data_IF_622805088667
#
_entry.id   IF_622805088667
#
_cell.length_a   1.000
_cell.length_b   1.000
_cell.length_c   1.000
_cell.angle_alpha   90.00
_cell.angle_beta   90.00
_cell.angle_gamma   90.00
#
_symmetry.space_group_name_H-M   'P 1'
#
loop_
_entity.id
_entity.type
_entity.pdbx_description
1 polymer ?
#
# COMPACT_ATOMS: atom_id res chain seq x y z
N UNK A 1 -53.98 -44.82 19.09
CA UNK A 1 -54.91 -43.98 18.38
C UNK A 1 -53.93 -43.46 17.21
N UNK A 2 -53.54 -44.20 16.48
CA UNK A 2 -54.02 -44.07 14.87
C UNK A 2 -54.00 -42.64 14.46
N UNK A 3 -53.62 -42.01 13.21
CA UNK A 3 -53.22 -42.55 12.16
C UNK A 3 -53.17 -41.41 11.29
N UNK A 4 -51.94 -41.54 10.31
CA UNK A 4 -51.80 -41.24 9.02
C UNK A 4 -52.15 -39.67 8.28
N UNK A 5 -51.52 -39.27 7.31
CA UNK A 5 -51.11 -39.53 6.02
C UNK A 5 -51.00 -38.11 5.30
N UNK A 6 -49.98 -38.32 4.45
CA UNK A 6 -49.88 -36.83 3.49
C UNK A 6 -48.46 -36.88 2.61
N UNK A 7 -48.77 -37.63 1.66
CA UNK A 7 -47.39 -37.62 0.38
C UNK A 7 -47.66 -36.90 -0.27
N UNK A 8 -46.31 -36.73 -0.93
CA UNK A 8 -45.88 -36.26 -2.45
C UNK A 8 -45.96 -35.20 -3.07
N UNK A 9 -44.82 -34.39 -3.45
CA UNK A 9 -45.00 -33.86 -5.02
C UNK A 9 -43.43 -34.16 -5.20
N UNK A 10 -43.14 -35.38 -5.93
CA UNK A 10 -41.87 -35.40 -6.68
C UNK A 10 -42.37 -34.60 -7.83
N UNK A 11 -41.35 -33.59 -8.42
CA UNK A 11 -41.14 -33.12 -9.93
C UNK A 11 -39.79 -33.21 -10.67
N UNK A 12 -39.99 -34.23 -11.16
CA UNK A 12 -38.47 -34.83 -12.51
C UNK A 12 -39.01 -33.88 -13.64
N UNK A 13 -37.71 -33.23 -14.12
CA UNK A 13 -37.74 -32.63 -14.96
C UNK A 13 -36.52 -33.05 -15.71
N UNK A 14 -36.32 -33.92 -16.95
CA UNK A 14 -35.68 -34.48 -17.49
C UNK A 14 -35.14 -33.82 -18.84
N UNK A 15 -33.59 -33.75 -18.91
CA UNK A 15 -33.37 -33.35 -20.46
C UNK A 15 -32.98 -31.77 -20.96
N UNK A 16 -31.74 -31.60 -21.46
CA UNK A 16 -31.06 -30.53 -22.18
C UNK A 16 -29.65 -30.80 -22.72
N UNK A 17 -29.06 -31.41 -23.55
CA UNK A 17 -27.85 -31.06 -23.49
C UNK A 17 -27.09 -29.90 -24.07
N UNK A 18 -26.28 -29.50 -23.59
CA UNK A 18 -24.82 -29.09 -24.77
C UNK A 18 -25.14 -27.98 -25.30
N UNK A 19 -24.81 -26.55 -25.18
CA UNK A 19 -24.01 -25.36 -26.33
C UNK A 19 -23.13 -25.03 -25.71
N UNK A 20 -21.83 -25.11 -25.85
CA UNK A 20 -20.80 -24.30 -25.87
C UNK A 20 -20.77 -22.69 -26.41
N UNK A 21 -20.81 -21.76 -25.54
CA UNK A 21 -20.63 -20.92 -26.06
C UNK A 21 -19.27 -19.70 -26.65
N UNK A 22 -19.20 -20.50 -27.96
CA UNK A 22 -18.03 -19.47 -28.60
C UNK A 22 -17.79 -18.24 -29.09
N UNK A 23 -17.47 -17.33 -28.78
CA UNK A 23 -17.71 -15.90 -29.07
C UNK A 23 -16.79 -15.42 -30.12
N UNK A 24 -17.79 -15.72 -31.28
CA UNK A 24 -17.03 -15.12 -32.73
C UNK A 24 -16.81 -13.42 -32.89
N UNK A 25 -15.84 -13.15 -32.67
CA UNK A 25 -15.50 -11.47 -32.90
C UNK A 25 -15.61 -11.23 -34.45
N UNK A 26 -16.72 -10.42 -35.24
CA UNK A 26 -16.77 -9.95 -35.83
C UNK A 26 -15.81 -8.36 -36.29
N UNK A 27 -14.39 -8.65 -37.14
CA UNK A 27 -13.78 -7.51 -37.71
C UNK A 27 -14.83 -6.59 -38.54
N UNK A 28 -15.10 -5.37 -38.38
CA UNK A 28 -15.61 -4.27 -39.77
C UNK A 28 -14.59 -3.86 -40.57
N UNK A 29 -14.72 -4.19 -42.13
CA UNK A 29 -13.52 -3.88 -42.81
C UNK A 29 -14.01 -2.59 -43.34
N UNK A 30 -12.97 -1.64 -43.18
CA UNK A 30 -12.98 0.16 -43.09
C UNK A 30 -12.90 0.59 -44.74
N UNK A 31 -13.35 0.48 -46.02
CA UNK A 31 -13.02 1.03 -47.30
C UNK A 31 -13.25 2.29 -47.07
N UNK A 32 -12.29 2.78 -46.97
CA UNK A 32 -11.41 4.52 -47.32
C UNK A 32 -11.74 4.48 -48.96
N UNK A 33 -13.04 5.77 -49.25
CA UNK A 33 -13.15 6.30 -50.62
C UNK A 33 -12.10 7.44 -50.96
N UNK A 34 -11.13 7.19 -51.76
CA UNK A 34 -10.37 8.94 -51.85
C UNK A 34 -11.23 9.28 -53.46
N UNK A 35 -11.31 10.69 -52.37
CA UNK A 35 -12.31 11.92 -54.00
C UNK A 35 -10.92 12.67 -54.31
N UNK A 36 -11.00 12.73 -55.72
CA UNK A 36 -10.11 13.72 -56.22
C UNK A 36 -10.77 14.98 -56.61
N UNK A 37 -10.54 15.73 -56.46
CA UNK A 37 -11.11 17.81 -56.94
C UNK A 37 -10.37 18.16 -57.95
N UNK A 38 -10.54 18.03 -58.97
CA UNK A 38 -10.25 18.40 -60.01
C UNK A 38 -10.33 20.11 -59.82
N UNK A 39 -9.48 21.01 -60.56
CA UNK A 39 -9.18 22.23 -60.86
C UNK A 39 -9.96 22.75 -61.51
N UNK A 40 -10.86 23.93 -61.98
CA UNK A 40 -11.49 24.41 -62.92
C UNK A 40 -10.67 26.19 -62.54
N UNK A 41 -10.34 26.34 -63.76
CA UNK A 41 -9.59 27.83 -63.73
C UNK A 41 -10.32 28.92 -64.22
N UNK A 42 -9.87 30.38 -63.38
CA UNK A 42 -10.71 31.57 -64.34
C UNK A 42 -9.29 32.65 -64.36
N UNK A 43 -8.89 33.58 -65.22
CA UNK A 43 -9.19 34.30 -65.37
C UNK A 43 -7.59 35.65 -64.26
N UNK A 44 -6.90 35.85 -65.51
CA UNK A 44 -5.85 37.31 -64.99
C UNK A 44 -6.63 37.97 -64.84
N UNK A 45 -5.68 39.06 -63.82
CA UNK A 45 -5.26 40.60 -63.96
C UNK A 45 -4.27 40.90 -63.71
N UNK A 46 -3.45 42.14 -64.23
CA UNK A 46 -1.87 42.27 -63.88
C UNK A 46 -1.83 43.18 -62.86
N UNK A 47 -0.70 43.14 -61.92
CA UNK A 47 0.25 44.12 -61.33
C UNK A 47 0.14 45.33 -60.69
N UNK A 48 -0.35 45.16 -59.66
CA UNK A 48 0.61 46.80 -59.28
C UNK A 48 1.55 46.32 -58.44
N UNK A 49 2.76 46.94 -58.85
CA UNK A 49 3.98 46.79 -57.67
C UNK A 49 3.86 47.43 -56.67
N UNK A 50 3.68 47.04 -55.80
CA UNK A 50 4.27 47.24 -53.88
C UNK A 50 5.96 46.94 -53.62
N UNK A 51 6.89 47.70 -52.83
CA UNK A 51 8.22 47.31 -52.62
C UNK A 51 8.57 46.57 -52.00
N UNK A 52 9.52 45.85 -52.52
CA UNK A 52 10.25 44.49 -51.71
C UNK A 52 10.96 44.85 -50.59
N UNK A 53 9.37 44.22 -49.71
CA UNK A 53 10.22 43.88 -48.32
C UNK A 53 11.23 42.31 -48.55
N UNK A 54 12.71 42.90 -47.92
CA UNK A 54 13.94 42.33 -47.77
C UNK A 54 13.62 41.17 -46.19
N UNK A 55 13.21 39.80 -47.36
CA UNK A 55 12.77 38.53 -46.45
C UNK A 55 14.57 38.50 -45.86
N UNK A 56 14.62 38.20 -44.40
CA UNK A 56 15.88 37.90 -44.39
C UNK A 56 16.30 36.42 -44.84
N UNK A 57 17.51 36.41 -45.29
CA UNK A 57 18.35 35.39 -45.92
C UNK A 57 18.19 33.88 -45.66
N UNK A 58 17.69 32.69 -46.03
CA UNK A 58 17.38 31.80 -45.73
C UNK A 58 18.56 31.20 -44.79
N UNK A 59 18.19 30.70 -43.70
CA UNK A 59 19.35 29.97 -42.82
C UNK A 59 19.79 28.56 -43.47
N UNK A 60 20.88 28.64 -43.60
CA UNK A 60 22.07 27.30 -44.29
C UNK A 60 21.35 26.17 -43.92
N UNK A 61 21.15 25.50 -44.58
CA UNK A 61 21.09 23.94 -44.04
C UNK A 61 21.94 22.91 -43.31
N UNK A 62 23.20 23.68 -43.12
CA UNK A 62 24.03 23.42 -41.70
C UNK A 62 23.48 23.89 -40.39
N UNK A 63 22.96 25.18 -40.60
CA UNK A 63 22.74 25.30 -39.64
C UNK A 63 21.11 24.78 -38.84
N UNK A 64 20.45 24.62 -39.59
CA UNK A 64 19.10 23.89 -39.53
C UNK A 64 19.25 22.15 -39.13
N UNK A 65 20.40 21.59 -39.73
CA UNK A 65 20.64 19.97 -39.21
C UNK A 65 21.19 20.35 -37.96
N UNK A 66 22.20 21.33 -37.60
CA UNK A 66 23.13 21.31 -36.33
C UNK A 66 21.92 21.46 -35.49
N UNK A 67 21.01 22.85 -35.70
CA UNK A 67 20.02 23.20 -34.31
C UNK A 67 18.45 21.63 -34.45
N UNK A 68 18.60 21.23 -35.55
CA UNK A 68 17.46 19.65 -35.19
C UNK A 68 18.34 19.29 -34.50
N UNK A 69 19.71 18.46 -34.72
CA UNK A 69 20.51 17.37 -34.08
C UNK A 69 20.73 18.01 -32.55
N UNK A 70 21.16 19.49 -32.54
CA UNK A 70 20.84 19.92 -30.79
C UNK A 70 19.85 19.41 -30.11
N UNK A 71 18.47 20.14 -30.85
CA UNK A 71 17.17 20.26 -30.13
C UNK A 71 16.91 18.53 -29.71
N UNK A 72 17.10 17.11 -30.86
CA UNK A 72 17.14 15.62 -30.25
C UNK A 72 17.76 15.53 -29.45
N UNK A 73 18.79 15.67 -29.30
CA UNK A 73 20.37 15.05 -28.39
C UNK A 73 19.53 16.03 -27.08
N UNK A 74 19.45 17.09 -26.63
CA UNK A 74 18.28 17.74 -25.34
C UNK A 74 17.11 17.21 -24.90
N UNK A 75 16.28 17.08 -26.58
CA UNK A 75 15.21 16.40 -25.75
C UNK A 75 14.81 14.76 -25.20
N UNK A 76 16.29 14.00 -26.15
CA UNK A 76 16.52 12.25 -25.78
C UNK A 76 16.74 12.63 -24.47
N UNK A 77 18.06 13.60 -23.86
CA UNK A 77 18.66 13.44 -22.19
C UNK A 77 17.29 14.00 -21.26
N UNK A 78 16.62 14.96 -22.25
CA UNK A 78 15.28 14.94 -20.79
C UNK A 78 14.35 14.32 -20.79
N UNK A 79 14.14 13.21 -22.19
CA UNK A 79 13.38 12.48 -21.62
C UNK A 79 14.07 11.56 -20.87
N UNK A 80 15.20 10.87 -21.32
CA UNK A 80 15.75 9.71 -20.27
C UNK A 80 15.67 10.31 -19.02
N UNK A 81 16.47 11.14 -18.42
CA UNK A 81 16.22 11.82 -17.28
C UNK A 81 14.45 11.62 -16.54
N UNK A 82 14.06 12.44 -17.13
CA UNK A 82 12.37 11.80 -17.18
C UNK A 82 11.84 10.71 -16.44
N UNK A 83 12.54 9.71 -17.44
CA UNK A 83 12.27 7.86 -17.52
C UNK A 83 13.44 7.71 -16.13
N UNK A 84 14.20 8.16 -16.21
CA UNK A 84 14.86 7.77 -14.35
C UNK A 84 14.58 8.31 -13.32
N UNK A 85 14.49 9.44 -13.50
CA UNK A 85 14.01 10.30 -11.93
C UNK A 85 13.31 9.56 -10.99
N UNK A 86 12.09 8.79 -11.54
CA UNK A 86 11.52 8.31 -10.30
C UNK A 86 12.41 7.16 -9.99
N UNK A 87 12.90 6.24 -10.52
CA UNK A 87 13.60 5.10 -10.37
C UNK A 87 14.88 5.60 -9.27
N UNK A 88 15.46 6.68 -9.67
CA UNK A 88 16.91 7.24 -8.64
C UNK A 88 16.01 7.55 -7.39
N UNK A 89 14.92 8.43 -7.36
CA UNK A 89 13.91 8.56 -5.94
C UNK A 89 13.70 7.51 -5.39
N UNK A 90 13.25 6.22 -5.73
CA UNK A 90 12.68 5.11 -5.20
C UNK A 90 13.89 4.33 -4.82
N UNK A 91 15.14 4.44 -5.14
CA UNK A 91 16.40 3.75 -5.44
C UNK A 91 16.96 4.51 -3.74
N UNK A 92 16.68 5.68 -3.62
CA UNK A 92 17.13 6.76 -2.47
C UNK A 92 16.51 6.35 -1.50
N UNK A 93 14.94 6.25 -2.05
CA UNK A 93 14.17 5.90 -0.60
C UNK A 93 14.63 4.36 0.03
N UNK A 94 15.08 3.57 -0.49
CA UNK A 94 15.60 2.54 -0.08
C UNK A 94 17.43 2.24 0.69
N UNK A 95 17.76 3.00 0.02
CA UNK A 95 19.41 3.45 0.82
C UNK A 95 19.54 4.30 1.83
N UNK A 96 18.51 5.30 1.76
CA UNK A 96 18.36 6.07 2.82
C UNK A 96 16.93 6.25 3.52
N UNK A 97 16.35 5.22 3.70
CA UNK A 97 15.15 5.71 4.32
C UNK A 97 14.59 6.28 5.69
N UNK A 98 13.38 6.82 6.24
CA UNK A 98 13.60 7.79 6.68
C UNK A 98 13.87 7.33 8.36
N UNK A 99 14.66 7.93 9.57
CA UNK A 99 14.33 7.83 10.51
C UNK A 99 13.57 7.50 11.67
N UNK A 100 13.73 6.96 12.61
CA UNK A 100 12.25 6.76 13.28
C UNK A 100 11.56 8.31 14.18
N UNK A 101 12.24 8.95 14.34
CA UNK A 101 12.19 10.33 14.37
C UNK A 101 11.38 11.06 13.38
N UNK A 102 11.54 11.02 12.29
CA UNK A 102 11.41 11.38 10.82
C UNK A 102 10.14 11.23 10.33
N UNK A 103 10.23 9.74 10.48
CA UNK A 103 8.87 9.28 10.06
C UNK A 103 7.37 9.42 10.86
N UNK A 104 7.75 10.47 12.21
CA UNK A 104 6.51 10.79 12.74
C UNK A 104 6.13 12.20 12.02
N UNK A 105 6.68 12.69 11.66
CA UNK A 105 6.37 14.26 10.71
C UNK A 105 6.27 13.89 9.31
N UNK A 106 6.54 12.97 8.88
CA UNK A 106 6.00 13.13 7.29
C UNK A 106 4.43 12.33 7.49
N UNK A 107 3.96 11.48 7.98
CA UNK A 107 2.77 11.63 8.11
C UNK A 107 1.54 12.91 7.70
N UNK A 108 1.13 13.30 6.19
CA UNK A 108 0.07 14.73 6.39
C UNK A 108 -1.42 13.88 6.02
N UNK A 109 -2.47 13.81 7.31
CA UNK A 109 -3.84 13.78 7.17
C UNK A 109 -4.23 14.32 5.70
N UNK A 110 -5.10 13.32 5.24
CA UNK A 110 -5.80 13.57 3.57
C UNK A 110 -7.19 14.44 4.30
N UNK A 111 -7.34 14.54 5.23
CA UNK A 111 -9.01 15.14 6.12
C UNK A 111 -8.89 15.50 7.34
N UNK A 112 -9.91 16.09 8.04
CA UNK A 112 -10.34 16.48 9.36
C UNK A 112 -10.31 15.22 9.94
N UNK A 113 -11.23 14.00 9.80
CA UNK A 113 -11.53 12.91 10.46
C UNK A 113 -9.78 12.40 10.30
N UNK A 114 -8.65 11.85 9.46
CA UNK A 114 -7.49 11.53 9.90
C UNK A 114 -7.02 12.13 11.03
N UNK A 115 -7.06 13.97 10.63
CA UNK A 115 -6.41 14.77 11.47
C UNK A 115 -6.77 14.16 13.07
N UNK A 116 -7.90 14.54 13.52
CA UNK A 116 -8.61 13.80 14.60
C UNK A 116 -8.30 12.43 14.84
N UNK A 117 -7.82 11.66 13.83
CA UNK A 117 -7.95 9.89 14.85
C UNK A 117 -6.47 9.80 14.72
N UNK A 118 -5.46 10.74 13.85
CA UNK A 118 -3.93 11.13 14.43
C UNK A 118 -3.50 11.74 15.48
N UNK A 119 -4.52 12.71 15.64
CA UNK A 119 -4.54 13.38 17.25
C UNK A 119 -4.39 12.92 18.64
N UNK A 120 -6.02 11.76 18.11
CA UNK A 120 -6.40 10.76 19.40
C UNK A 120 -5.21 10.09 19.54
N UNK A 121 -4.48 9.06 18.90
CA UNK A 121 -3.52 8.23 18.65
C UNK A 121 -2.53 8.72 19.51
N UNK A 122 -2.26 9.88 19.19
CA UNK A 122 -0.67 10.71 19.28
C UNK A 122 -1.11 10.99 20.78
N UNK A 123 -2.06 11.76 21.34
CA UNK A 123 -2.35 12.59 22.55
C UNK A 123 -2.74 11.87 24.02
N UNK A 124 -3.14 10.13 23.35
CA UNK A 124 -3.75 9.00 24.44
C UNK A 124 -2.53 8.91 25.27
N UNK A 125 -3.58 8.64 26.83
CA UNK A 125 -2.42 8.56 28.19
C UNK A 125 -1.13 7.49 28.21
N UNK A 126 -1.67 6.10 26.98
CA UNK A 126 -0.40 4.99 26.67
C UNK A 126 0.51 5.85 25.90
N UNK A 127 0.30 6.66 24.94
CA UNK A 127 1.52 6.78 23.86
C UNK A 127 2.03 8.18 24.75
N UNK A 128 1.77 8.80 25.16
CA UNK A 128 1.91 9.69 26.37
C UNK A 128 3.58 8.73 27.50
N UNK A 129 2.72 7.78 27.95
CA UNK A 129 3.24 6.90 28.77
C UNK A 129 4.73 6.54 28.60
N UNK A 130 4.24 5.59 26.79
CA UNK A 130 5.19 4.87 26.32
C UNK A 130 6.73 5.55 26.10
N UNK A 131 6.03 7.50 25.11
CA UNK A 131 7.22 8.15 24.75
C UNK A 131 7.40 8.03 25.78
N UNK A 132 7.69 8.33 27.34
CA UNK A 132 8.32 9.19 28.27
C UNK A 132 9.90 7.64 28.84
N UNK A 133 9.26 6.70 28.50
CA UNK A 133 10.10 5.39 28.66
C UNK A 133 11.27 5.62 27.63
N UNK A 134 12.87 5.65 28.16
CA UNK A 134 13.58 5.47 27.23
C UNK A 134 14.28 3.98 26.46
N UNK A 135 13.43 3.13 26.87
CA UNK A 135 13.00 1.82 26.50
C UNK A 135 12.32 1.47 25.32
N UNK A 136 11.57 2.58 24.67
CA UNK A 136 10.27 2.96 23.71
C UNK A 136 10.98 3.80 22.41
N UNK A 137 11.22 2.94 21.32
CA UNK A 137 11.50 3.64 20.13
C UNK A 137 10.25 4.07 19.76
N UNK A 138 9.59 5.37 19.56
CA UNK A 138 8.34 5.56 19.09
C UNK A 138 8.83 5.76 17.06
N UNK A 139 7.70 5.69 16.57
CA UNK A 139 7.87 5.26 15.23
C UNK A 139 6.50 5.09 14.10
N UNK A 140 6.83 5.52 13.22
CA UNK A 140 5.49 5.12 11.97
C UNK A 140 6.15 4.71 10.77
N UNK A 141 6.12 3.19 11.40
CA UNK A 141 6.74 1.74 10.00
C UNK A 141 6.92 2.21 9.00
N UNK A 142 5.19 2.48 8.68
CA UNK A 142 4.58 2.63 6.98
C UNK A 142 5.23 4.00 6.31
N UNK A 143 5.61 4.65 6.87
CA UNK A 143 6.38 6.04 6.60
C UNK A 143 7.93 5.86 6.38
N UNK A 144 8.56 4.70 6.72
CA UNK A 144 9.44 4.66 5.84
C UNK A 144 9.58 3.98 4.12
N UNK A 145 8.46 3.58 4.03
CA UNK A 145 7.86 2.78 3.12
C UNK A 145 7.78 4.38 1.91
N UNK A 146 8.70 3.99 0.67
CA UNK A 146 8.64 5.08 -0.34
C UNK A 146 6.93 5.31 -0.79
N UNK A 147 6.53 6.66 -0.94
CA UNK A 147 5.32 6.29 -0.90
C UNK A 147 4.86 6.30 -2.14
N UNK A 148 5.72 6.23 -3.64
CA UNK A 148 5.48 5.95 -4.84
C UNK A 148 5.23 4.44 -4.81
N UNK A 149 5.55 3.48 -3.67
CA UNK A 149 5.43 2.42 -3.83
C UNK A 149 4.82 1.75 -2.41
N UNK A 150 4.04 2.70 -1.78
CA UNK A 150 3.17 2.42 -0.73
C UNK A 150 1.83 1.82 -1.08
N UNK A 151 1.13 2.19 -2.15
CA UNK A 151 0.08 1.34 -2.66
C UNK A 151 0.25 -0.42 -3.34
N UNK A 152 1.53 -0.79 -3.38
CA UNK A 152 1.86 -2.00 -3.65
C UNK A 152 1.79 -2.61 -1.93
N UNK A 153 1.88 -2.09 -0.89
CA UNK A 153 1.53 -2.85 0.29
C UNK A 153 0.64 -2.80 0.33
N UNK A 154 -0.31 -3.83 1.82
CA UNK A 154 -1.45 -4.23 1.94
C UNK A 154 -2.20 -3.21 3.02
N UNK A 155 -0.91 -2.82 4.28
CA UNK A 155 -1.53 -2.21 5.00
C UNK A 155 -1.00 -0.59 5.65
N UNK A 156 0.25 -1.10 4.69
CA UNK A 156 0.81 0.62 4.09
C UNK A 156 -0.29 1.71 3.10
N UNK A 157 -0.83 1.02 2.16
CA UNK A 157 -1.69 1.47 1.47
C UNK A 157 -3.12 1.29 1.11
N UNK A 158 -3.14 -0.10 0.70
CA UNK A 158 -3.90 -0.72 0.28
C UNK A 158 -5.29 -0.53 1.11
N UNK A 159 -5.05 -0.91 2.40
CA UNK A 159 -5.78 -0.94 3.10
C UNK A 159 -5.98 0.72 4.16
N UNK A 160 -5.03 1.75 3.88
CA UNK A 160 -4.93 3.02 3.83
C UNK A 160 -6.12 3.94 3.37
N UNK A 161 -6.36 4.45 4.01
CA UNK A 161 -7.44 6.01 3.52
C UNK A 161 -8.78 6.01 4.21
N UNK A 162 -9.95 6.81 3.75
CA UNK A 162 -11.03 7.46 4.30
C UNK A 162 -11.96 6.20 4.81
N UNK A 163 -12.43 5.75 5.43
CA UNK A 163 -13.32 4.77 6.42
C UNK A 163 -12.33 3.52 6.74
N UNK A 164 -11.05 3.61 6.57
CA UNK A 164 -10.14 2.25 6.22
C UNK A 164 -9.28 2.48 7.76
N UNK A 165 -7.69 2.57 7.68
CA UNK A 165 -6.95 3.14 8.52
C UNK A 165 -6.51 4.40 7.78
N UNK A 166 -7.35 5.62 8.33
CA UNK A 166 -7.20 6.94 8.16
C UNK A 166 -5.88 7.41 8.39
N UNK A 167 -5.36 7.10 9.30
CA UNK A 167 -3.75 7.28 10.12
C UNK A 167 -3.03 6.25 10.18
N UNK A 168 -1.96 6.31 9.67
CA UNK A 168 -0.58 5.24 9.95
C UNK A 168 -0.85 5.27 11.54
N UNK A 169 -0.72 3.23 11.79
CA UNK A 169 -0.48 2.99 13.42
C UNK A 169 0.64 3.88 13.78
N UNK A 170 0.80 4.08 15.26
CA UNK A 170 2.19 4.50 15.87
C UNK A 170 2.68 3.22 16.56
N UNK A 171 3.71 3.32 16.48
CA UNK A 171 4.87 2.03 16.78
C UNK A 171 5.11 2.41 17.65
N UNK A 172 5.56 1.70 18.96
CA UNK A 172 6.92 1.70 19.99
C UNK A 172 7.24 0.59 20.22
N UNK A 173 8.51 0.66 19.90
CA UNK A 173 9.34 -0.70 20.01
C UNK A 173 10.14 -0.62 20.91
N UNK A 174 10.58 -2.05 21.59
CA UNK A 174 11.67 -2.25 23.06
C UNK A 174 12.08 -3.39 22.22
N UNK A 175 13.21 -2.54 21.56
CA UNK A 175 14.53 -3.40 20.54
C UNK A 175 15.76 -3.58 21.60
N UNK A 176 15.99 -2.97 22.72
CA UNK A 176 16.92 -3.18 23.75
C UNK A 176 16.67 -4.46 24.60
N UNK A 177 15.60 -4.33 25.04
CA UNK A 177 15.35 -5.98 26.01
C UNK A 177 16.00 -7.36 24.99
N UNK A 178 16.75 -8.05 25.89
CA UNK A 178 16.82 -9.58 25.73
C UNK A 178 16.12 -10.23 24.62
N UNK A 179 14.69 -9.89 24.49
CA UNK A 179 13.55 -10.70 23.83
C UNK A 179 12.60 -9.44 23.29
N UNK A 180 12.63 -8.65 22.23
CA UNK A 180 12.33 -7.64 21.80
C UNK A 180 10.33 -7.74 21.85
N UNK A 181 10.00 -6.77 22.13
CA UNK A 181 8.29 -6.31 21.94
C UNK A 181 8.26 -4.92 21.11
N UNK A 182 6.37 -5.05 20.94
CA UNK A 182 5.96 -3.78 20.21
C UNK A 182 4.68 -3.72 21.56
N UNK A 183 4.42 -2.54 20.87
CA UNK A 183 2.38 -1.91 21.21
C UNK A 183 2.62 -0.92 19.88
N UNK A 184 1.56 -1.06 19.41
CA UNK A 184 1.09 -0.43 18.19
C UNK A 184 -0.03 0.00 18.79
N UNK A 185 -0.87 1.34 18.41
CA UNK A 185 -1.78 1.77 17.93
C UNK A 185 -2.42 2.37 17.14
N UNK A 186 -3.71 1.93 16.28
CA UNK A 186 -4.14 2.15 15.42
C UNK A 186 -5.86 2.54 15.80
N UNK A 187 -6.13 2.97 14.55
CA UNK A 187 -7.84 3.01 14.22
C UNK A 187 -8.06 2.36 13.06
N UNK A 188 -9.70 1.62 13.21
CA UNK A 188 -9.88 1.13 12.49
C UNK A 188 -11.41 0.94 11.57
N UNK A 189 -11.50 1.99 10.69
CA UNK A 189 -12.99 2.48 10.39
C UNK A 189 -13.75 1.73 9.29
N UNK A 190 -15.11 1.95 9.25
CA UNK A 190 -16.39 0.85 8.93
C UNK A 190 -15.89 0.10 7.50
N UNK A 191 -15.15 0.64 6.74
CA UNK A 191 -14.98 -0.31 5.05
C UNK A 191 -14.12 -1.50 5.04
N UNK A 192 -13.36 -1.92 6.50
CA UNK A 192 -12.43 -2.53 7.06
C UNK A 192 -13.75 -3.71 7.73
N UNK A 193 -15.06 -3.53 7.85
CA UNK A 193 -15.72 -4.79 8.37
C UNK A 193 -15.89 -6.07 7.51
N UNK A 194 -16.19 -6.93 8.22
CA UNK A 194 -16.75 -8.18 7.49
C UNK A 194 -17.89 -8.48 7.74
N UNK A 195 -18.34 -8.07 8.55
CA UNK A 195 -20.00 -8.09 8.83
C UNK A 195 -20.45 -6.93 9.15
N UNK A 196 -21.87 -6.00 8.99
CA UNK A 196 -22.20 -4.97 8.82
C UNK A 196 -21.51 -4.69 10.86
N UNK A 197 -20.99 -3.35 11.02
CA UNK A 197 -20.61 -2.85 12.37
C UNK A 197 -18.98 -3.84 12.51
N UNK A 198 -18.73 -4.95 12.52
CA UNK A 198 -17.87 -5.26 12.97
C UNK A 198 -16.66 -5.79 12.10
N UNK A 199 -15.21 -5.10 12.20
CA UNK A 199 -14.19 -5.39 11.63
C UNK A 199 -13.84 -6.63 11.44
N UNK A 200 -13.48 -7.12 10.10
CA UNK A 200 -13.43 -8.28 9.79
C UNK A 200 -12.31 -8.98 10.27
N UNK A 201 -12.40 -10.13 10.50
CA UNK A 201 -11.15 -11.13 11.51
C UNK A 201 -10.08 -11.27 10.69
N UNK A 202 -10.01 -11.44 9.32
CA UNK A 202 -8.76 -11.50 8.77
C UNK A 202 -7.78 -10.30 8.37
N UNK A 203 -8.79 -8.69 8.79
CA UNK A 203 -7.83 -7.91 8.90
C UNK A 203 -6.92 -8.24 9.98
N UNK A 204 -7.90 -8.56 11.58
CA UNK A 204 -7.09 -8.68 12.41
C UNK A 204 -6.03 -9.42 12.65
N UNK A 205 -6.35 -10.58 11.80
CA UNK A 205 -5.32 -11.61 11.58
C UNK A 205 -4.01 -11.27 10.69
N UNK A 206 -4.29 -10.50 9.96
CA UNK A 206 -3.12 -9.47 9.46
C UNK A 206 -2.45 -8.67 9.91
N UNK A 207 -2.96 -7.98 10.83
CA UNK A 207 -2.59 -6.90 12.11
C UNK A 207 -1.59 -7.66 12.48
N UNK A 208 -2.10 -8.61 13.62
CA UNK A 208 -1.39 -9.95 14.16
C UNK A 208 -0.42 -9.68 13.43
N UNK A 209 -0.36 -10.70 12.16
CA UNK A 209 0.62 -11.53 11.39
C UNK A 209 1.91 -9.88 11.75
N UNK A 210 1.77 -8.96 10.70
CA UNK A 210 2.78 -8.09 11.20
C UNK A 210 3.62 -7.30 11.88
N UNK A 211 2.27 -7.54 12.87
CA UNK A 211 2.76 -7.11 14.22
C UNK A 211 3.88 -7.73 15.27
N UNK A 212 3.56 -8.67 14.98
CA UNK A 212 4.37 -10.29 15.60
C UNK A 212 5.62 -10.28 14.72
N UNK A 213 5.74 -9.84 13.70
CA UNK A 213 7.02 -10.05 12.73
C UNK A 213 7.61 -9.31 13.14
N UNK A 214 7.14 -8.05 13.26
CA UNK A 214 7.63 -6.79 13.76
C UNK A 214 8.07 -6.91 15.10
N UNK A 215 7.62 -7.15 16.14
CA UNK A 215 8.09 -7.46 17.07
C UNK A 215 9.67 -8.98 17.39
N UNK A 216 9.57 -9.59 16.57
CA UNK A 216 10.96 -10.65 16.47
C UNK A 216 11.90 -10.49 15.50
N UNK A 217 11.64 -9.15 14.92
CA UNK A 217 12.53 -9.51 13.67
C UNK A 217 13.51 -8.64 13.79
N UNK A 218 14.25 -8.17 14.74
CA UNK A 218 15.11 -7.59 15.66
C UNK A 218 16.12 -8.60 16.19
N UNK A 219 15.30 -9.35 16.43
CA UNK A 219 16.33 -10.76 17.26
C UNK A 219 16.76 -11.93 16.18
N UNK A 220 16.04 -11.67 14.84
CA UNK A 220 16.65 -12.68 14.28
C UNK A 220 17.87 -12.00 13.54
N UNK A 221 18.80 -13.37 13.48
CA UNK A 221 20.12 -12.73 12.72
C UNK A 221 20.39 -12.01 11.90
N UNK A 222 19.78 -11.44 10.70
CA UNK A 222 19.94 -10.74 9.42
C UNK A 222 18.40 -10.05 9.62
N UNK A 223 17.39 -9.65 11.12
CA UNK A 223 16.34 -8.94 10.79
C UNK A 223 15.77 -9.13 10.24
N UNK A 224 15.54 -10.77 9.45
CA UNK A 224 14.16 -11.08 8.34
C UNK A 224 13.79 -12.01 8.43
N UNK A 225 12.37 -12.34 8.67
CA UNK A 225 11.78 -13.27 8.91
C UNK A 225 10.51 -13.63 8.00
N UNK A 226 9.95 -15.04 7.71
CA UNK A 226 8.75 -15.07 7.27
C UNK A 226 8.04 -15.90 8.02
N UNK A 227 6.85 -15.81 7.98
CA UNK A 227 5.40 -17.04 9.09
C UNK A 227 5.74 -17.88 8.60
N UNK A 228 6.05 -18.87 9.40
CA UNK A 228 6.04 -20.28 9.29
C UNK A 228 4.57 -21.03 9.95
N UNK A 229 4.33 -20.31 10.81
CA UNK A 229 2.79 -20.59 11.27
C UNK A 229 2.31 -19.65 11.94
N UNK A 230 1.06 -19.41 12.39
CA UNK A 230 0.19 -18.00 12.85
C UNK A 230 -1.15 -18.58 13.29
N UNK A 231 -1.47 -19.23 14.68
CA UNK A 231 -2.24 -19.44 15.58
C UNK A 231 -3.14 -18.52 15.80
N UNK A 232 -4.70 -18.34 15.88
CA UNK A 232 -5.31 -16.88 16.32
C UNK A 232 -6.88 -17.59 16.95
N UNK A 233 -6.80 -17.03 18.51
CA UNK A 233 -8.01 -16.90 19.07
C UNK A 233 -8.59 -16.11 19.16
N UNK A 234 -9.96 -15.77 18.52
CA UNK A 234 -10.39 -14.60 18.11
C UNK A 234 -11.86 -14.70 19.70
N UNK A 235 -11.64 -13.99 20.70
CA UNK A 235 -12.37 -13.48 21.87
C UNK A 235 -13.59 -13.13 21.98
N UNK A 236 -13.68 -12.27 21.48
CA UNK A 236 -15.14 -10.98 21.18
C UNK A 236 -14.57 -10.28 19.92
N UNK A 237 -15.80 -9.99 19.02
CA UNK A 237 -16.00 -9.13 17.92
C UNK A 237 -15.52 -8.18 18.02
N UNK A 238 -15.01 -7.16 17.24
CA UNK A 238 -14.06 -6.19 16.60
C UNK A 238 -15.11 -4.99 16.51
N UNK A 239 -15.78 -3.84 17.13
CA UNK A 239 -16.34 -3.00 16.92
C UNK A 239 -16.14 -2.23 15.73
N UNK A 240 -16.65 -1.68 14.72
CA UNK A 240 -16.25 -0.41 13.42
C UNK A 240 -16.05 0.87 14.40
N UNK A 241 -15.01 1.32 14.02
CA UNK A 241 -14.50 3.03 14.65
C UNK A 241 -13.64 2.91 15.63
N UNK A 242 -13.08 1.77 16.12
CA UNK A 242 -12.60 1.42 17.04
C UNK A 242 -10.91 1.76 17.26
N UNK A 243 -10.71 2.65 18.44
CA UNK A 243 -9.24 2.69 18.36
C UNK A 243 -8.33 1.20 19.38
N UNK A 244 -7.56 0.47 18.75
CA UNK A 244 -7.16 -0.64 19.02
C UNK A 244 -5.43 -0.25 19.25
N UNK A 245 -5.62 -1.32 20.71
CA UNK A 245 -3.81 -1.27 20.57
C UNK A 245 -3.48 -3.07 20.03
N UNK A 246 -2.26 -3.18 19.76
CA UNK A 246 -1.82 -4.41 19.07
C UNK A 246 -0.33 -4.60 20.17
N UNK A 247 -0.47 -5.55 20.76
CA UNK A 247 1.02 -5.90 22.31
C UNK A 247 1.12 -7.53 21.53
N UNK A 248 2.56 -7.60 21.01
CA UNK A 248 3.70 -8.38 20.73
C UNK A 248 4.65 -8.46 21.49
N UNK A 249 5.12 -10.00 22.15
CA UNK A 249 6.05 -10.12 22.75
C UNK A 249 6.62 -11.31 22.08
N UNK A 250 8.45 -11.33 21.90
CA UNK A 250 8.83 -12.53 21.12
C UNK A 250 9.57 -13.39 22.81
N UNK A 251 9.17 -14.45 22.60
CA UNK A 251 9.03 -15.06 23.55
C UNK A 251 10.29 -15.78 23.38
N UNK A 252 10.75 -16.69 22.74
CA UNK A 252 11.71 -17.64 21.94
C UNK A 252 12.84 -17.44 21.01
N UNK A 253 13.75 -17.08 21.04
CA UNK A 253 14.73 -17.06 19.67
C UNK A 253 15.65 -18.62 19.44
N UNK A 254 15.53 -19.39 18.67
CA UNK A 254 16.72 -20.65 18.47
C UNK A 254 17.03 -20.76 16.85
N UNK A 255 17.95 -20.09 17.09
CA UNK A 255 19.05 -19.59 15.22
C UNK A 255 18.42 -18.81 14.66
N UNK A 256 17.68 -19.69 13.34
CA UNK A 256 16.65 -18.81 12.60
C UNK A 256 14.95 -18.74 13.01
N UNK A 257 15.04 -19.43 14.24
CA UNK A 257 13.46 -19.32 14.83
C UNK A 257 13.01 -18.40 15.65
N UNK A 258 12.33 -17.55 15.76
CA UNK A 258 11.66 -17.08 16.47
C UNK A 258 9.98 -16.96 16.82
N UNK A 259 9.51 -17.76 18.17
CA UNK A 259 8.49 -17.36 18.99
C UNK A 259 7.57 -16.15 19.09
N UNK A 260 6.68 -16.09 19.04
CA UNK A 260 6.03 -14.66 19.61
C UNK A 260 4.29 -15.05 19.66
N UNK A 261 4.34 -14.26 20.70
CA UNK A 261 3.05 -14.13 21.35
C UNK A 261 2.57 -12.62 20.84
N UNK A 262 1.14 -12.27 21.00
CA UNK A 262 0.19 -11.15 20.82
C UNK A 262 -0.96 -10.99 21.27
N UNK A 263 -1.72 -10.24 20.75
CA UNK A 263 -3.25 -9.60 21.27
C UNK A 263 -3.33 -8.30 20.57
N UNK A 264 -4.50 -8.11 20.24
CA UNK A 264 -5.55 -7.24 19.92
C UNK A 264 -6.83 -6.57 21.37
N UNK A 265 -6.68 -5.07 21.53
CA UNK A 265 -7.49 -5.03 22.92
C UNK A 265 -7.95 -3.71 22.29
N UNK A 266 -8.87 -3.05 22.78
CA UNK A 266 -9.42 -2.26 23.01
C UNK A 266 -8.86 -1.26 23.41
N UNK A 267 -8.40 0.16 23.11
CA UNK A 267 -7.98 1.53 23.39
C UNK A 267 -8.64 1.87 24.17
N UNK A 268 -8.39 1.75 25.48
CA UNK A 268 -8.81 2.55 26.82
C UNK A 268 -8.67 4.21 26.61
N UNK A 269 -8.89 4.60 27.58
CA UNK A 269 -8.90 5.88 28.32
C UNK A 269 -7.39 6.56 29.25
N UNK A 270 -7.23 5.19 29.86
CA UNK A 270 -5.67 5.44 30.52
C UNK A 270 -4.58 4.37 30.14
N UNK A 271 -3.51 4.18 30.74
CA UNK A 271 -2.04 2.72 30.31
C UNK A 271 -2.88 2.06 31.06
N UNK A 272 -3.94 1.85 31.51
CA UNK A 272 -3.76 0.08 31.18
C UNK A 272 -4.37 -0.79 29.78
N UNK A 273 -4.39 -2.20 30.19
CA UNK A 273 -4.98 -2.64 29.03
C UNK A 273 -6.56 -3.01 28.78
N UNK A 274 -6.95 -2.84 27.79
CA UNK A 274 -8.06 -3.04 27.50
C UNK A 274 -8.74 -4.46 27.50
N UNK A 275 -9.89 -4.49 26.54
CA UNK A 275 -10.67 -5.91 26.54
C UNK A 275 -9.76 -6.74 25.72
N UNK A 276 -9.28 -7.69 25.94
CA UNK A 276 -8.63 -8.86 24.53
C UNK A 276 -9.75 -9.25 23.92
N UNK A 277 -9.41 -8.71 22.32
CA UNK A 277 -10.24 -9.16 21.31
C UNK A 277 -10.09 -10.15 20.31
N UNK A 278 -8.74 -10.39 20.55
CA UNK A 278 -8.24 -11.37 19.90
C UNK A 278 -6.79 -11.77 20.16
N UNK A 279 -5.87 -12.73 20.00
CA UNK A 279 -4.67 -13.51 20.48
C UNK A 279 -4.12 -14.23 19.72
N UNK A 280 -2.77 -14.14 19.43
CA UNK A 280 -2.67 -15.04 18.67
C UNK A 280 -0.87 -15.67 19.41
N UNK A 281 -0.34 -16.43 18.73
CA UNK A 281 0.71 -17.52 18.81
C UNK A 281 1.32 -17.79 17.37
N UNK A 282 2.27 -17.31 17.46
CA UNK A 282 3.24 -17.50 15.81
C UNK A 282 4.93 -17.50 15.72
N UNK A 283 5.48 -18.31 14.57
CA UNK A 283 6.86 -18.75 14.28
C UNK A 283 6.87 -18.07 13.31
N UNK A 284 8.18 -17.67 13.25
CA UNK A 284 9.22 -16.55 12.33
C UNK A 284 9.98 -17.44 12.02
N UNK A 285 10.48 -17.57 10.74
CA UNK A 285 11.73 -18.35 10.54
C UNK A 285 12.54 -17.44 9.45
N UNK A 286 13.80 -17.22 9.36
CA UNK A 286 14.37 -16.46 8.75
C UNK A 286 14.88 -17.53 7.79
N UNK A 287 14.64 -17.24 6.17
CA UNK A 287 15.41 -17.90 5.09
C UNK A 287 17.24 -17.78 4.74
N UNK A 288 16.93 -18.92 4.50
CA UNK A 288 18.11 -20.11 3.76
C UNK A 288 19.37 -18.79 3.34
N UNK A 289 18.23 -17.94 2.37
CA UNK A 289 19.15 -16.78 1.49
C UNK A 289 18.75 -15.39 2.43
N UNK A 290 18.61 -15.01 3.29
CA UNK A 290 18.23 -13.71 4.27
C UNK A 290 19.21 -12.77 4.05
N UNK A 291 20.77 -13.45 3.81
CA UNK A 291 21.93 -12.24 3.69
C UNK A 291 21.49 -11.14 2.05
N UNK A 292 21.17 -11.87 1.51
CA UNK A 292 20.99 -11.45 0.02
C UNK A 292 19.18 -10.78 -0.11
N UNK A 293 18.18 -10.70 0.52
CA UNK A 293 17.24 -10.30 0.48
C UNK A 293 17.34 -8.51 0.78
N UNK A 294 16.33 -8.06 -0.27
CA UNK A 294 15.71 -6.41 0.02
C UNK A 294 15.42 -6.64 1.16
N UNK A 295 15.11 -5.32 2.17
CA UNK A 295 14.53 -4.81 3.48
C UNK A 295 14.03 -4.34 2.70
N UNK A 296 12.54 -4.07 3.17
CA UNK A 296 10.89 -3.24 3.18
C UNK A 296 11.20 -2.04 4.30
N UNK A 297 11.56 -2.78 5.33
CA UNK A 297 11.79 -2.08 6.01
C UNK A 297 13.51 -1.62 6.98
N UNK A 298 14.53 -0.95 7.09
CA UNK A 298 15.89 -0.91 7.24
C UNK A 298 15.29 -0.98 8.86
N UNK A 299 16.17 -1.70 9.24
CA UNK A 299 16.63 -1.69 10.64
C UNK A 299 17.93 -0.87 11.02
N UNK A 300 17.62 0.23 11.09
CA UNK A 300 18.42 1.66 11.71
C UNK A 300 17.74 2.12 12.69
N UNK A 301 18.31 1.58 13.77
CA UNK A 301 19.17 1.77 14.83
C UNK A 301 19.71 1.06 15.53
#
# INVERSE_FOLDING_TARGET
MATASGAALVRKSVFGAGSRCVYKARRPALQKRFQTTQSAYSTTSPLEASPSLTLPPPRSRTSRVLGASALFIVATAAGLAMSVAPAIETANGFISPPTNAETLSLFVPANSEAEEINKRIVSNPLAECLRANPQWIESRPHMKIPENMRSHNLTAGTLQGDDKIASPPLTFANTKAELPSIVQIAHLGEKLCGHPTIIHGGLLATLLDEGLARACFPALPNKVGVTASLNITYKKPCPANSFIVLRAETTKVDGRKAWVKGWIEILGDGVEEGEHLVEAEALFVEPRGAKNMARLYSSDE
#
